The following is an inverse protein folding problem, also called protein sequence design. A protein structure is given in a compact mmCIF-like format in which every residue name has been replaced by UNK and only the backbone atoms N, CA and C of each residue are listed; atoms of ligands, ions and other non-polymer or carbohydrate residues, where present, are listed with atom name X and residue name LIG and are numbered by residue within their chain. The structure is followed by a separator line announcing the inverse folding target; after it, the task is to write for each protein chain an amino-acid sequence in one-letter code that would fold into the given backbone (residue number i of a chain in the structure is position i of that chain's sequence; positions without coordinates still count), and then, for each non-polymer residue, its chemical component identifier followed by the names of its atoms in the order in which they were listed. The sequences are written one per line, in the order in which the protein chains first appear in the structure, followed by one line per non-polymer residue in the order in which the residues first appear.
data_IF_736011972808
#
_entry.id   IF_736011972808
#
_cell.length_a   1.000
_cell.length_b   1.000
_cell.length_c   1.000
_cell.angle_alpha   90.00
_cell.angle_beta   90.00
_cell.angle_gamma   90.00
#
_symmetry.space_group_name_H-M   'P 1'
#
loop_
_entity.id
_entity.type
_entity.pdbx_description
1 polymer ?
#
# COMPACT_ATOMS: atom_id res chain seq x y z
N UNK A 1 -7.13 -2.91 -4.54
CA UNK A 1 -6.34 -3.19 -5.18
C UNK A 1 -6.71 -4.46 -5.69
N UNK A 2 -7.74 -5.13 -5.91
CA UNK A 2 -8.58 -6.29 -6.68
C UNK A 2 -7.87 -6.72 -8.05
N UNK A 3 -8.18 -5.47 -8.50
CA UNK A 3 -7.87 -5.99 -10.17
C UNK A 3 -6.20 -4.98 -10.50
N UNK A 4 -5.39 -5.15 -9.25
CA UNK A 4 -4.12 -4.80 -9.96
C UNK A 4 -3.50 -6.75 -9.96
N UNK A 5 -3.44 -7.36 -9.14
CA UNK A 5 -3.24 -9.18 -9.32
C UNK A 5 -3.25 -9.39 -10.67
N UNK A 6 -4.42 -9.51 -11.55
CA UNK A 6 -4.73 -9.67 -12.83
C UNK A 6 -4.44 -8.56 -13.78
N UNK A 7 -3.76 -7.32 -13.49
CA UNK A 7 -3.58 -6.76 -14.35
C UNK A 7 -2.19 -6.80 -15.32
N UNK A 8 -2.22 -7.22 -16.69
CA UNK A 8 -0.91 -7.00 -17.41
C UNK A 8 0.28 -6.21 -17.45
N UNK A 9 -0.31 -4.98 -16.57
CA UNK A 9 0.99 -3.61 -16.66
C UNK A 9 1.44 -4.36 -15.53
N UNK A 10 1.11 -4.82 -14.28
CA UNK A 10 2.31 -5.31 -13.33
C UNK A 10 2.94 -6.96 -13.75
N UNK A 11 4.25 -6.58 -13.19
CA UNK A 11 5.20 -7.73 -13.48
C UNK A 11 5.10 -8.90 -12.47
N UNK A 12 5.61 -9.94 -12.27
CA UNK A 12 5.31 -11.00 -10.37
C UNK A 12 6.09 -9.98 -9.80
N UNK A 13 6.98 -8.96 -9.75
CA UNK A 13 7.80 -8.45 -8.95
C UNK A 13 6.50 -7.13 -8.16
N UNK A 14 6.72 -6.77 -9.11
CA UNK A 14 5.22 -5.42 -9.05
C UNK A 14 3.99 -6.10 -8.28
N UNK A 15 3.83 -7.28 -8.64
CA UNK A 15 2.64 -8.02 -7.55
C UNK A 15 2.71 -8.65 -6.86
N UNK A 16 3.84 -8.75 -6.47
CA UNK A 16 4.35 -9.17 -4.58
C UNK A 16 4.66 -8.26 -4.19
N UNK A 17 4.80 -6.80 -4.51
CA UNK A 17 5.16 -6.09 -3.81
C UNK A 17 3.66 -5.35 -3.12
N UNK A 18 2.75 -5.17 -4.25
CA UNK A 18 1.55 -4.62 -3.77
C UNK A 18 0.96 -5.83 -2.74
N UNK A 19 1.02 -7.35 -3.02
CA UNK A 19 0.44 -8.02 -2.30
C UNK A 19 1.40 -7.85 -0.55
N UNK A 20 2.31 -7.70 -0.71
CA UNK A 20 3.08 -7.09 0.50
C UNK A 20 2.28 -5.95 1.46
N UNK A 21 1.96 -4.74 0.64
CA UNK A 21 1.53 -3.27 1.08
C UNK A 21 0.46 -3.69 1.66
N UNK A 22 -0.34 -4.45 0.84
CA UNK A 22 -1.72 -5.09 1.22
C UNK A 22 -1.53 -5.75 2.89
N UNK A 23 -0.96 -6.63 2.65
CA UNK A 23 -1.02 -7.40 4.17
C UNK A 23 -0.73 -6.65 4.99
N UNK A 24 0.91 -5.98 5.06
CA UNK A 24 1.15 -4.96 6.25
C UNK A 24 0.56 -4.19 6.19
N UNK A 25 -0.50 -3.38 5.57
CA UNK A 25 -1.00 -2.19 5.58
C UNK A 25 -2.71 -3.02 6.63
N UNK A 26 -2.88 -3.94 6.64
CA UNK A 26 -4.18 -4.50 6.58
C UNK A 26 -3.92 -5.36 8.20
N UNK A 27 -2.72 -6.38 7.79
CA UNK A 27 -2.67 -7.13 9.37
C UNK A 27 -1.27 -6.62 10.29
N UNK A 28 -1.04 -5.67 9.54
CA UNK A 28 0.87 -5.08 10.55
C UNK A 28 1.51 -6.89 10.91
N UNK A 29 1.44 -7.22 10.15
CA UNK A 29 2.40 -8.94 10.08
C UNK A 29 2.47 -9.85 8.78
N UNK A 30 3.84 -10.01 8.48
CA UNK A 30 4.08 -10.24 7.47
C UNK A 30 4.82 -11.44 8.00
N UNK A 31 4.49 -12.77 7.43
CA UNK A 31 4.65 -14.25 7.51
C UNK A 31 6.41 -14.39 6.82
N UNK A 32 6.89 -15.21 7.17
CA UNK A 32 8.44 -15.51 7.02
C UNK A 32 8.55 -16.30 5.39
N UNK A 33 7.01 -16.76 4.92
CA UNK A 33 7.31 -16.82 3.48
C UNK A 33 7.44 -16.06 2.38
N UNK A 34 6.15 -14.69 2.47
CA UNK A 34 6.13 -13.77 1.78
C UNK A 34 7.42 -12.73 2.35
N UNK A 35 7.86 -12.69 3.45
CA UNK A 35 9.47 -12.17 3.64
C UNK A 35 10.59 -13.02 3.08
N UNK A 36 10.65 -14.13 2.97
CA UNK A 36 11.83 -14.91 2.14
C UNK A 36 11.28 -14.22 0.70
N UNK A 37 10.50 -14.13 0.25
CA UNK A 37 9.89 -14.11 -1.27
C UNK A 37 10.59 -12.75 -1.55
N UNK A 38 10.34 -11.66 -0.77
CA UNK A 38 10.63 -10.61 -1.21
C UNK A 38 12.00 -10.55 -1.16
N UNK A 39 12.98 -11.05 0.01
CA UNK A 39 14.33 -11.04 0.22
C UNK A 39 15.12 -11.93 -1.42
N UNK A 40 14.16 -12.81 -1.63
CA UNK A 40 15.00 -13.18 -2.89
C UNK A 40 14.78 -11.90 -3.77
N UNK A 41 14.27 -11.04 -3.98
CA UNK A 41 14.14 -9.71 -5.30
C UNK A 41 15.06 -8.94 -5.06
N UNK A 42 15.16 -8.61 -3.17
CA UNK A 42 15.66 -7.23 -2.84
C UNK A 42 16.67 -7.34 -1.53
N UNK A 43 17.78 -6.34 -2.13
CA UNK A 43 18.02 -6.31 -0.76
C UNK A 43 18.10 -5.74 0.83
N UNK A 44 18.72 -5.78 1.62
CA UNK A 44 17.74 -5.87 2.83
C UNK A 44 17.69 -3.95 3.12
N UNK A 45 18.64 -3.21 2.39
CA UNK A 45 18.06 -2.03 2.57
C UNK A 45 17.05 -1.22 1.72
N UNK A 46 16.71 -2.36 0.60
CA UNK A 46 15.40 -1.79 -0.23
C UNK A 46 14.03 -2.30 0.72
N UNK A 47 14.35 -3.73 1.16
CA UNK A 47 12.98 -4.25 1.88
C UNK A 47 13.06 -3.01 3.61
N UNK A 48 13.89 -2.53 3.65
CA UNK A 48 13.47 -1.36 4.89
C UNK A 48 13.18 0.21 3.75
N UNK A 49 13.28 0.53 3.06
CA UNK A 49 12.71 1.24 1.97
C UNK A 49 11.52 1.38 1.92
N UNK A 50 11.24 0.12 1.19
CA UNK A 50 9.72 -0.74 0.84
C UNK A 50 8.86 -0.76 2.39
N UNK A 51 9.54 -0.87 3.43
CA UNK A 51 8.93 -1.06 4.45
C UNK A 51 8.52 0.64 5.16
N UNK A 52 8.99 1.24 4.96
CA UNK A 52 9.07 2.67 5.21
C UNK A 52 7.57 3.08 4.51
N UNK A 53 7.51 2.92 3.05
CA UNK A 53 6.92 3.65 2.59
C UNK A 53 5.69 2.97 2.48
N UNK A 54 5.66 1.76 3.05
CA UNK A 54 3.76 1.24 3.27
C UNK A 54 3.46 2.01 4.75
N UNK A 55 4.45 1.88 5.53
CA UNK A 55 4.37 2.38 6.94
C UNK A 55 4.08 3.76 7.07
N UNK A 56 4.33 4.86 5.75
CA UNK A 56 4.39 6.60 6.79
C UNK A 56 2.99 6.43 5.27
N UNK A 57 2.57 5.71 4.56
CA UNK A 57 1.38 5.48 4.06
C UNK A 57 -0.08 5.21 5.01
N UNK A 58 0.62 4.14 5.73
CA UNK A 58 -0.60 4.23 6.57
C UNK A 58 -0.32 4.83 8.04
N UNK A 59 0.44 5.59 8.45
CA UNK A 59 0.24 6.81 9.16
C UNK A 59 -0.48 7.87 8.65
N UNK A 60 0.22 8.43 7.32
CA UNK A 60 -0.79 9.43 6.72
C UNK A 60 -2.00 9.14 6.40
N UNK A 61 -2.75 8.93 5.85
CA UNK A 61 -4.08 7.95 5.85
C UNK A 61 -4.81 7.72 7.69
N UNK A 62 -4.25 7.29 8.91
CA UNK A 62 -4.32 6.99 10.23
C UNK A 62 -4.75 8.98 10.29
N UNK A 63 -4.36 9.61 10.34
CA UNK A 63 -4.14 11.03 10.82
C UNK A 63 -5.68 11.61 9.84
N UNK A 64 -5.48 11.76 8.25
CA UNK A 64 -6.42 12.24 7.41
C UNK A 64 -8.10 11.27 8.19
N UNK A 65 -7.79 9.79 7.95
CA UNK A 65 -9.31 9.29 8.68
C UNK A 65 -9.57 9.99 10.30
N UNK A 66 -8.54 10.22 11.32
CA UNK A 66 -9.27 10.94 12.13
C UNK A 66 -9.84 11.70 12.24
N UNK A 67 -9.25 12.87 11.61
CA UNK A 67 -9.47 14.19 11.23
C UNK A 67 -10.58 14.28 10.00
N UNK A 68 -10.86 13.53 9.55
CA UNK A 68 -11.45 13.61 8.38
C UNK A 68 -11.26 14.77 7.30
N UNK A 69 -10.16 14.53 6.94
CA UNK A 69 -9.39 15.58 5.93
C UNK A 69 -10.09 16.14 4.88
N UNK A 70 -10.62 17.12 4.31
CA UNK A 70 -11.19 16.86 2.97
C UNK A 70 -10.27 16.80 1.89
N UNK A 71 -11.04 16.44 0.51
CA UNK A 71 -10.03 16.28 -0.93
C UNK A 71 -9.81 17.97 -0.91
N UNK A 72 -8.52 18.25 -1.68
CA UNK A 72 -8.40 19.78 -2.20
C UNK A 72 -9.04 19.33 -3.86
N UNK A 73 -9.17 20.16 -4.36
CA UNK A 73 -9.70 20.39 -5.78
C UNK A 73 -8.78 19.23 -6.53
N UNK A 74 -7.44 19.42 -6.80
CA UNK A 74 -6.72 19.02 -7.89
C UNK A 74 -6.91 16.91 -7.21
N UNK A 75 -6.82 16.61 -6.23
CA UNK A 75 -7.29 15.62 -5.58
C UNK A 75 -8.39 14.92 -6.11
N UNK A 76 -9.83 15.74 -5.92
CA UNK A 76 -10.68 15.45 -6.76
C UNK A 76 -11.04 14.60 -7.57
N UNK A 77 -10.59 15.41 -8.53
CA UNK A 77 -10.48 15.64 -10.30
C UNK A 77 -9.89 14.26 -10.75
N UNK A 78 -8.76 14.08 -9.87
CA UNK A 78 -7.85 12.67 -10.14
C UNK A 78 -8.48 11.09 -9.36
N UNK A 79 -9.52 11.34 -9.01
CA UNK A 79 -9.68 9.92 -7.80
C UNK A 79 -10.69 9.91 -7.95
N UNK A 80 -11.87 10.49 -8.87
CA UNK A 80 -13.23 10.08 -8.95
C UNK A 80 -13.83 10.03 -7.81
N UNK A 81 -15.12 9.80 -7.55
CA UNK A 81 -16.29 10.01 -6.51
C UNK A 81 -15.73 9.24 -5.69
N UNK A 82 -14.51 9.80 -4.69
CA UNK A 82 -14.39 9.35 -3.71
C UNK A 82 -14.19 10.51 -2.25
N UNK A 83 -15.31 10.33 -1.19
CA UNK A 83 -15.40 11.31 -0.31
C UNK A 83 -14.31 11.51 0.85
N UNK A 84 -13.13 10.92 0.85
CA UNK A 84 -12.49 10.27 1.94
C UNK A 84 -11.20 9.32 1.37
N UNK A 85 -10.22 9.20 2.42
CA UNK A 85 -9.30 7.93 2.47
C UNK A 85 -10.46 6.96 3.14
N UNK A 86 -10.70 5.75 1.65
CA UNK A 86 -11.60 4.27 2.49
C UNK A 86 -10.32 3.87 2.93
N UNK A 87 -10.32 3.73 4.41
CA UNK A 87 -9.95 3.06 5.64
C UNK A 87 -10.73 2.35 6.38
N UNK A 88 -11.72 1.47 6.75
CA UNK A 88 -12.07 0.93 7.18
C UNK A 88 -13.67 1.23 7.01
N UNK A 89 -14.46 0.46 6.21
CA UNK A 89 -15.78 0.05 6.56
C UNK A 89 -15.51 -1.95 5.89
#
# INVERSE_FOLDING_TARGET
MADAADSPLFDETDRLVLHYAEVLSRENRVDDELYARLAARFSREELVELCFAVGLSSLVNRVHATFRTDLDLSTRDSVGAVDFCPIGR
#
